data_IF_167146344630
#
_entry.id   IF_167146344630
#
_cell.length_a   1.000
_cell.length_b   1.000
_cell.length_c   1.000
_cell.angle_alpha   90.00
_cell.angle_beta   90.00
_cell.angle_gamma   90.00
#
_symmetry.space_group_name_H-M   'P 1'
#
loop_
_entity.id
_entity.type
_entity.pdbx_description
1 polymer ?
2 non-polymer ?
3 water ?
#
# COMPACT_ATOMS: atom_id res chain seq x y z
N UNK A 1 -15.38 -3.42 25.30
CA UNK A 1 -14.64 -2.31 24.66
C UNK A 1 -14.97 -2.18 23.18
N UNK A 2 -15.19 -0.93 22.75
CA UNK A 2 -15.56 -0.63 21.39
C UNK A 2 -14.48 0.27 20.78
N UNK A 3 -13.96 -0.14 19.61
CA UNK A 3 -12.94 0.63 18.91
C UNK A 3 -13.46 1.00 17.52
N UNK A 4 -12.95 2.09 16.97
CA UNK A 4 -13.22 2.46 15.57
C UNK A 4 -11.97 2.31 14.75
N UNK A 5 -12.13 1.85 13.51
CA UNK A 5 -10.99 1.55 12.64
C UNK A 5 -11.26 2.12 11.26
N UNK A 6 -10.70 3.28 10.95
CA UNK A 6 -10.84 3.81 9.60
C UNK A 6 -9.96 3.11 8.56
N UNK A 7 -10.54 2.86 7.39
CA UNK A 7 -9.77 2.50 6.23
C UNK A 7 -10.16 3.41 5.07
N UNK A 8 -9.20 3.63 4.17
CA UNK A 8 -9.39 4.50 3.03
C UNK A 8 -10.03 3.82 1.80
N UNK A 9 -10.27 2.51 1.87
CA UNK A 9 -10.66 1.69 0.71
C UNK A 9 -12.05 1.10 0.89
N UNK A 10 -12.71 0.73 -0.24
CA UNK A 10 -14.10 0.31 -0.23
C UNK A 10 -14.29 -1.12 0.26
N UNK A 11 -15.52 -1.48 0.58
CA UNK A 11 -15.81 -2.81 1.09
C UNK A 11 -15.32 -3.93 0.16
N UNK A 12 -15.36 -3.70 -1.15
CA UNK A 12 -14.98 -4.74 -2.13
C UNK A 12 -13.46 -4.92 -2.24
N UNK A 13 -12.71 -4.01 -1.65
CA UNK A 13 -11.25 -4.09 -1.71
C UNK A 13 -10.67 -5.20 -0.83
N UNK A 14 -9.67 -5.91 -1.39
CA UNK A 14 -9.03 -7.04 -0.71
C UNK A 14 -8.56 -6.74 0.73
N UNK A 15 -7.97 -5.56 0.97
CA UNK A 15 -7.54 -5.22 2.35
C UNK A 15 -8.73 -5.10 3.30
N UNK A 16 -9.86 -4.60 2.78
CA UNK A 16 -11.05 -4.34 3.61
C UNK A 16 -11.84 -5.63 3.84
N UNK A 17 -11.95 -6.45 2.78
CA UNK A 17 -12.41 -7.83 2.94
C UNK A 17 -11.63 -8.50 4.07
N UNK A 18 -10.30 -8.35 4.10
CA UNK A 18 -9.48 -8.95 5.16
C UNK A 18 -9.79 -8.32 6.52
N UNK A 19 -9.92 -6.99 6.51
CA UNK A 19 -10.21 -6.26 7.77
C UNK A 19 -11.53 -6.72 8.38
N UNK A 20 -12.49 -7.01 7.49
CA UNK A 20 -13.83 -7.48 7.88
C UNK A 20 -13.72 -8.84 8.61
N UNK A 21 -12.92 -9.74 8.06
CA UNK A 21 -12.65 -11.02 8.76
C UNK A 21 -11.87 -10.81 10.06
N UNK A 22 -10.92 -9.88 10.03
CA UNK A 22 -10.12 -9.51 11.20
C UNK A 22 -11.02 -9.08 12.35
N UNK A 23 -11.98 -8.19 12.09
CA UNK A 23 -12.80 -7.67 13.18
C UNK A 23 -13.66 -8.82 13.77
N UNK A 24 -14.14 -9.72 12.89
CA UNK A 24 -14.81 -10.96 13.30
C UNK A 24 -13.91 -11.86 14.16
N UNK A 25 -12.64 -11.99 13.80
CA UNK A 25 -11.67 -12.78 14.59
C UNK A 25 -11.42 -12.15 15.97
N UNK A 26 -11.33 -10.83 16.04
CA UNK A 26 -11.10 -10.16 17.33
C UNK A 26 -12.29 -10.37 18.26
N UNK A 27 -13.50 -10.25 17.71
CA UNK A 27 -14.73 -10.54 18.45
C UNK A 27 -14.69 -11.99 18.96
N UNK A 28 -14.52 -12.95 18.05
CA UNK A 28 -14.55 -14.36 18.43
C UNK A 28 -13.46 -14.75 19.43
N UNK A 29 -12.22 -14.34 19.17
CA UNK A 29 -11.11 -14.67 20.08
C UNK A 29 -11.17 -13.98 21.44
N UNK A 30 -11.70 -12.75 21.47
CA UNK A 30 -11.74 -11.99 22.72
C UNK A 30 -13.03 -12.30 23.51
N UNK A 31 -13.84 -13.19 22.94
CA UNK A 31 -15.13 -13.55 23.52
C UNK A 31 -16.09 -12.40 23.54
N UNK A 32 -15.95 -11.48 22.57
CA UNK A 32 -16.85 -10.32 22.49
C UNK A 32 -16.44 -9.12 23.33
N UNK A 33 -15.31 -9.21 24.02
CA UNK A 33 -14.85 -8.12 24.86
C UNK A 33 -14.22 -6.97 24.04
N UNK A 34 -13.87 -7.23 22.78
CA UNK A 34 -13.41 -6.15 21.91
C UNK A 34 -14.17 -6.15 20.59
N UNK A 35 -14.96 -5.09 20.38
CA UNK A 35 -15.74 -4.96 19.16
C UNK A 35 -15.21 -3.82 18.33
N UNK A 36 -14.78 -4.12 17.11
CA UNK A 36 -14.20 -3.09 16.25
C UNK A 36 -15.16 -2.77 15.12
N UNK A 37 -15.46 -1.49 14.99
CA UNK A 37 -16.28 -0.98 13.93
C UNK A 37 -15.37 -0.43 12.85
N UNK A 38 -15.57 -0.94 11.64
CA UNK A 38 -14.81 -0.49 10.47
C UNK A 38 -15.52 0.67 9.81
N UNK A 39 -14.75 1.68 9.44
CA UNK A 39 -15.26 2.83 8.71
C UNK A 39 -14.61 2.87 7.36
N UNK A 40 -15.29 2.34 6.36
CA UNK A 40 -14.60 2.13 5.09
C UNK A 40 -14.74 3.25 4.09
N UNK A 41 -14.02 3.11 2.98
CA UNK A 41 -14.03 4.07 1.90
C UNK A 41 -13.75 5.51 2.34
N UNK A 42 -12.84 5.69 3.31
CA UNK A 42 -12.46 7.03 3.81
C UNK A 42 -13.62 7.83 4.39
N UNK A 43 -14.65 7.13 4.85
CA UNK A 43 -15.86 7.76 5.38
C UNK A 43 -15.65 8.54 6.69
N UNK A 44 -14.71 8.08 7.51
CA UNK A 44 -14.42 8.73 8.80
C UNK A 44 -13.13 9.54 8.75
N UNK A 45 -12.05 8.86 8.39
CA UNK A 45 -10.79 9.52 8.10
C UNK A 45 -10.29 9.14 6.71
N UNK A 46 -9.61 10.07 6.05
CA UNK A 46 -9.07 9.83 4.69
C UNK A 46 -7.63 9.32 4.78
N UNK A 47 -7.11 8.77 3.69
CA UNK A 47 -5.78 8.13 3.71
C UNK A 47 -4.70 8.96 4.40
N UNK A 48 -4.55 10.24 4.01
CA UNK A 48 -3.47 11.02 4.61
C UNK A 48 -3.65 11.30 6.10
N UNK A 49 -4.87 11.07 6.61
CA UNK A 49 -5.26 11.45 7.99
C UNK A 49 -5.16 10.34 9.03
N UNK A 50 -5.08 9.09 8.58
CA UNK A 50 -5.35 7.95 9.49
C UNK A 50 -4.24 7.79 10.55
N UNK A 51 -2.98 8.04 10.18
CA UNK A 51 -1.88 7.83 11.13
C UNK A 51 -2.01 8.84 12.28
N UNK A 52 -2.29 10.10 11.94
CA UNK A 52 -2.52 11.13 12.97
C UNK A 52 -3.74 10.81 13.84
N UNK A 53 -4.79 10.28 13.22
CA UNK A 53 -6.00 9.88 13.96
C UNK A 53 -5.69 8.82 15.03
N UNK A 54 -4.87 7.82 14.69
CA UNK A 54 -4.47 6.78 15.64
C UNK A 54 -3.42 7.31 16.64
N UNK A 55 -2.51 8.17 16.18
CA UNK A 55 -1.53 8.76 17.06
C UNK A 55 -2.17 9.51 18.24
N UNK A 56 -3.24 10.24 17.95
CA UNK A 56 -3.92 11.08 18.96
C UNK A 56 -4.96 10.28 19.70
N UNK A 57 -5.02 8.97 19.41
CA UNK A 57 -6.07 8.12 19.94
C UNK A 57 -7.48 8.62 19.63
N UNK A 58 -7.66 9.32 18.51
CA UNK A 58 -9.03 9.63 18.03
C UNK A 58 -9.70 8.36 17.49
N UNK A 59 -8.91 7.54 16.79
CA UNK A 59 -9.29 6.16 16.48
C UNK A 59 -8.25 5.32 17.20
N UNK A 60 -8.66 4.22 17.85
CA UNK A 60 -7.72 3.38 18.61
C UNK A 60 -6.86 2.50 17.72
N UNK A 61 -7.32 2.31 16.49
CA UNK A 61 -6.73 1.39 15.51
C UNK A 61 -7.06 1.95 14.14
N UNK A 62 -6.21 1.71 13.14
CA UNK A 62 -6.46 2.28 11.82
C UNK A 62 -5.53 1.72 10.76
N UNK A 63 -5.98 1.71 9.52
CA UNK A 63 -5.19 1.19 8.40
C UNK A 63 -4.59 2.33 7.57
N UNK A 64 -3.28 2.29 7.38
CA UNK A 64 -2.60 3.28 6.54
C UNK A 64 -1.87 2.59 5.38
N UNK A 65 -1.49 3.39 4.39
CA UNK A 65 -0.58 2.97 3.32
C UNK A 65 0.75 3.55 3.73
N UNK A 66 1.74 2.69 3.96
CA UNK A 66 3.02 3.17 4.54
C UNK A 66 3.60 4.31 3.73
N UNK A 67 3.64 4.15 2.41
CA UNK A 67 4.28 5.14 1.54
C UNK A 67 3.62 6.53 1.53
N UNK A 68 2.39 6.65 2.04
CA UNK A 68 1.79 7.98 2.20
C UNK A 68 2.60 8.84 3.17
N UNK A 69 3.45 8.19 3.96
CA UNK A 69 4.16 8.88 5.03
C UNK A 69 5.66 9.01 4.77
N UNK A 70 6.04 8.84 3.51
CA UNK A 70 7.44 8.89 3.07
C UNK A 70 8.13 10.21 3.37
N UNK A 71 7.38 11.30 3.38
CA UNK A 71 7.98 12.61 3.70
C UNK A 71 8.22 12.82 5.19
N UNK A 72 7.61 11.99 6.03
CA UNK A 72 7.76 12.15 7.47
C UNK A 72 9.03 11.46 7.96
N UNK A 73 9.32 10.29 7.39
CA UNK A 73 10.50 9.52 7.77
C UNK A 73 10.82 8.52 6.67
N UNK A 74 12.11 8.35 6.31
CA UNK A 74 12.52 7.40 5.27
C UNK A 74 12.02 5.94 5.45
N UNK A 75 11.73 5.50 6.69
CA UNK A 75 11.31 4.11 6.88
C UNK A 75 10.02 3.83 6.11
N UNK A 76 9.21 4.86 5.90
CA UNK A 76 7.90 4.75 5.25
C UNK A 76 7.98 4.61 3.73
N UNK A 77 9.11 5.04 3.16
CA UNK A 77 9.31 5.10 1.71
C UNK A 77 9.72 3.76 1.09
N UNK A 78 10.35 2.90 1.90
CA UNK A 78 11.07 1.72 1.47
C UNK A 78 10.32 0.81 0.49
N UNK A 79 9.10 0.41 0.83
CA UNK A 79 8.34 -0.50 -0.05
C UNK A 79 7.72 0.16 -1.30
N UNK A 80 7.99 1.46 -1.49
CA UNK A 80 7.58 2.16 -2.71
C UNK A 80 8.73 2.40 -3.66
N UNK A 81 9.94 2.02 -3.29
CA UNK A 81 11.09 2.22 -4.20
C UNK A 81 10.96 1.22 -5.35
N UNK A 82 11.01 1.68 -6.63
CA UNK A 82 10.86 0.71 -7.74
C UNK A 82 12.07 -0.20 -7.97
N UNK A 83 11.77 -1.41 -8.44
CA UNK A 83 12.79 -2.39 -8.81
C UNK A 83 13.81 -2.72 -7.72
N UNK A 84 13.29 -2.87 -6.51
CA UNK A 84 14.04 -3.32 -5.36
C UNK A 84 13.48 -4.67 -4.91
N UNK A 85 12.13 -4.80 -4.86
CA UNK A 85 11.49 -6.04 -4.47
C UNK A 85 10.27 -6.16 -5.35
N UNK A 86 10.36 -7.05 -6.34
CA UNK A 86 9.41 -7.03 -7.45
C UNK A 86 8.59 -8.33 -7.50
N UNK A 87 8.31 -8.90 -6.33
CA UNK A 87 7.46 -10.09 -6.25
C UNK A 87 7.04 -10.27 -4.80
N UNK A 88 6.10 -11.19 -4.56
CA UNK A 88 5.58 -11.42 -3.20
C UNK A 88 6.66 -11.90 -2.21
N UNK A 89 7.52 -12.83 -2.62
CA UNK A 89 8.57 -13.31 -1.71
C UNK A 89 9.57 -12.22 -1.38
N UNK A 90 10.05 -11.52 -2.40
CA UNK A 90 11.00 -10.42 -2.14
C UNK A 90 10.33 -9.35 -1.29
N UNK A 91 9.05 -9.09 -1.56
CA UNK A 91 8.30 -8.09 -0.78
C UNK A 91 8.19 -8.51 0.69
N UNK A 92 7.84 -9.77 0.94
CA UNK A 92 7.80 -10.24 2.34
C UNK A 92 9.17 -10.14 3.03
N UNK A 93 10.21 -10.50 2.32
CA UNK A 93 11.56 -10.35 2.89
C UNK A 93 11.95 -8.89 3.13
N UNK A 94 11.55 -8.00 2.22
CA UNK A 94 11.80 -6.58 2.43
C UNK A 94 11.08 -6.12 3.67
N UNK A 95 9.83 -6.54 3.81
CA UNK A 95 9.03 -6.26 5.00
C UNK A 95 9.74 -6.70 6.27
N UNK A 96 10.18 -7.95 6.32
CA UNK A 96 10.85 -8.49 7.52
C UNK A 96 12.09 -7.68 7.91
N UNK A 97 12.85 -7.24 6.90
CA UNK A 97 14.00 -6.34 7.07
C UNK A 97 13.58 -4.96 7.64
N UNK A 98 12.45 -4.45 7.15
CA UNK A 98 11.94 -3.12 7.53
C UNK A 98 11.29 -3.09 8.89
N UNK A 99 10.69 -4.21 9.24
CA UNK A 99 9.71 -4.28 10.34
C UNK A 99 10.25 -3.73 11.67
N UNK A 100 11.46 -4.16 12.10
CA UNK A 100 11.94 -3.66 13.39
C UNK A 100 12.09 -2.13 13.44
N UNK A 101 12.50 -1.55 12.32
CA UNK A 101 12.62 -0.11 12.21
C UNK A 101 11.28 0.62 12.14
N UNK A 102 10.30 0.02 11.47
CA UNK A 102 8.92 0.51 11.44
C UNK A 102 8.33 0.53 12.85
N UNK A 103 8.48 -0.58 13.55
CA UNK A 103 8.01 -0.70 14.93
C UNK A 103 8.67 0.30 15.84
N UNK A 104 9.99 0.45 15.72
CA UNK A 104 10.72 1.47 16.49
C UNK A 104 10.17 2.88 16.24
N UNK A 105 10.06 3.26 14.97
CA UNK A 105 9.54 4.58 14.63
C UNK A 105 8.13 4.78 15.15
N UNK A 106 7.27 3.78 14.98
CA UNK A 106 5.91 3.89 15.47
C UNK A 106 5.88 4.00 16.99
N UNK A 107 6.74 3.24 17.66
CA UNK A 107 6.84 3.31 19.13
C UNK A 107 7.20 4.70 19.66
N UNK A 108 8.09 5.42 18.96
CA UNK A 108 8.49 6.80 19.29
C UNK A 108 7.32 7.80 19.27
N UNK A 109 6.21 7.40 18.66
CA UNK A 109 5.00 8.21 18.59
C UNK A 109 3.80 7.50 19.23
N UNK A 110 4.07 6.57 20.13
CA UNK A 110 3.01 5.90 20.89
C UNK A 110 2.10 4.96 20.14
N UNK A 111 2.60 4.35 19.05
CA UNK A 111 1.80 3.38 18.28
C UNK A 111 2.46 2.01 18.15
N UNK A 112 1.63 1.00 17.91
CA UNK A 112 2.09 -0.35 17.61
C UNK A 112 1.73 -0.76 16.20
N UNK A 113 2.60 -1.57 15.61
CA UNK A 113 2.30 -2.21 14.32
C UNK A 113 1.59 -3.53 14.58
N UNK A 114 0.35 -3.62 14.16
CA UNK A 114 -0.39 -4.86 14.40
C UNK A 114 -0.12 -5.87 13.29
N UNK A 115 -0.32 -5.48 12.05
CA UNK A 115 0.05 -6.31 10.92
C UNK A 115 0.18 -5.46 9.67
N UNK A 116 0.85 -6.01 8.65
CA UNK A 116 1.09 -5.26 7.41
C UNK A 116 0.91 -6.21 6.23
N UNK A 117 0.17 -5.77 5.21
CA UNK A 117 0.01 -6.61 4.03
C UNK A 117 0.27 -5.89 2.72
N UNK A 118 0.89 -6.61 1.79
CA UNK A 118 1.27 -6.01 0.51
C UNK A 118 0.08 -5.96 -0.43
N UNK A 119 -0.08 -4.81 -1.08
CA UNK A 119 -0.90 -4.69 -2.28
C UNK A 119 -0.21 -5.52 -3.38
N UNK A 120 -0.97 -5.88 -4.44
CA UNK A 120 -0.36 -6.61 -5.58
C UNK A 120 0.71 -5.79 -6.35
N UNK A 121 1.53 -6.47 -7.17
CA UNK A 121 2.62 -5.79 -7.86
C UNK A 121 2.14 -4.67 -8.77
N UNK A 122 2.84 -3.55 -8.72
CA UNK A 122 2.35 -2.33 -9.32
C UNK A 122 2.69 -2.20 -10.78
N UNK A 123 1.66 -1.92 -11.59
CA UNK A 123 1.86 -1.74 -13.03
C UNK A 123 1.39 -0.37 -13.45
N UNK A 124 1.49 -0.08 -14.74
CA UNK A 124 1.16 1.24 -15.27
C UNK A 124 -0.08 1.12 -16.08
N UNK A 125 -1.11 1.86 -15.65
CA UNK A 125 -2.35 2.02 -16.41
C UNK A 125 -2.16 3.19 -17.37
N UNK A 126 -2.25 2.93 -18.67
CA UNK A 126 -2.15 4.01 -19.66
C UNK A 126 -2.95 3.73 -20.95
N UNK A 127 -3.11 4.77 -21.74
CA UNK A 127 -3.69 4.60 -23.07
C UNK A 127 -2.62 4.57 -24.14
N UNK A 128 -1.41 4.98 -23.74
CA UNK A 128 -0.21 5.07 -24.57
C UNK A 128 0.54 3.76 -24.72
N UNK A 129 1.26 3.66 -25.83
CA UNK A 129 2.24 2.59 -25.99
C UNK A 129 3.51 2.95 -25.22
N UNK A 130 3.89 2.09 -24.28
CA UNK A 130 5.06 2.36 -23.45
C UNK A 130 6.00 1.19 -23.58
N UNK A 131 7.07 1.40 -24.36
CA UNK A 131 8.07 0.37 -24.58
C UNK A 131 9.38 0.77 -23.92
N UNK A 132 9.45 2.03 -23.49
CA UNK A 132 10.61 2.58 -22.79
C UNK A 132 10.18 3.75 -21.91
N UNK A 133 11.02 4.13 -20.94
CA UNK A 133 10.66 5.19 -20.00
C UNK A 133 10.26 6.48 -20.71
N UNK A 134 10.98 6.84 -21.78
CA UNK A 134 10.69 8.08 -22.51
C UNK A 134 9.25 8.16 -23.01
N UNK A 135 8.64 7.01 -23.30
CA UNK A 135 7.24 6.99 -23.73
C UNK A 135 6.28 7.51 -22.65
N UNK A 136 6.81 7.80 -21.47
CA UNK A 136 5.98 8.27 -20.36
C UNK A 136 6.00 9.79 -20.12
N UNK A 137 6.90 10.47 -20.82
CA UNK A 137 7.03 11.92 -20.71
C UNK A 137 5.70 12.60 -21.05
N UNK A 138 5.24 13.46 -20.16
CA UNK A 138 4.01 14.22 -20.41
C UNK A 138 2.71 13.53 -20.06
N UNK A 139 2.79 12.32 -19.49
CA UNK A 139 1.58 11.62 -19.04
C UNK A 139 0.88 12.48 -17.98
N UNK A 140 -0.46 12.51 -18.00
CA UNK A 140 -1.28 13.16 -16.98
C UNK A 140 -1.49 12.13 -15.86
N UNK A 141 -0.57 12.10 -14.92
CA UNK A 141 -0.39 10.97 -14.02
C UNK A 141 -1.13 11.18 -12.70
N UNK A 142 -1.82 10.15 -12.22
CA UNK A 142 -2.41 10.15 -10.90
C UNK A 142 -1.46 9.50 -9.90
N UNK A 143 -1.01 10.29 -8.93
CA UNK A 143 -0.19 9.76 -7.84
C UNK A 143 -1.13 9.36 -6.73
N UNK A 144 -0.70 8.39 -5.91
CA UNK A 144 -1.41 8.04 -4.69
C UNK A 144 -0.50 8.23 -3.46
N UNK A 145 0.71 8.75 -3.67
CA UNK A 145 1.65 8.91 -2.58
C UNK A 145 2.73 9.90 -3.01
N UNK A 146 3.50 10.46 -2.04
CA UNK A 146 4.68 11.27 -2.40
C UNK A 146 5.66 10.53 -3.30
N UNK A 147 5.78 9.20 -3.10
CA UNK A 147 6.84 8.45 -3.76
C UNK A 147 6.45 8.23 -5.22
N UNK A 148 5.16 8.07 -5.42
CA UNK A 148 4.61 7.79 -6.70
C UNK A 148 4.53 9.12 -7.50
N UNK A 149 4.42 10.24 -6.80
CA UNK A 149 4.64 11.55 -7.42
C UNK A 149 6.10 11.75 -7.87
N UNK A 150 7.04 11.31 -7.04
CA UNK A 150 8.47 11.38 -7.38
C UNK A 150 8.79 10.53 -8.63
N UNK A 151 8.28 9.31 -8.67
CA UNK A 151 8.46 8.44 -9.82
C UNK A 151 7.94 9.11 -11.10
N UNK A 152 6.74 9.68 -11.01
CA UNK A 152 6.17 10.43 -12.14
C UNK A 152 7.15 11.50 -12.60
N UNK A 153 7.63 12.31 -11.65
CA UNK A 153 8.54 13.40 -12.02
C UNK A 153 9.80 12.85 -12.68
N UNK A 154 10.24 11.69 -12.22
CA UNK A 154 11.50 11.14 -12.71
C UNK A 154 11.37 10.55 -14.11
N UNK A 155 10.15 10.23 -14.54
CA UNK A 155 9.94 9.75 -15.90
C UNK A 155 9.44 10.86 -16.85
N UNK A 156 9.34 12.07 -16.31
CA UNK A 156 8.82 13.22 -17.03
C UNK A 156 7.31 13.29 -17.11
N UNK A 157 6.60 12.52 -16.28
CA UNK A 157 5.14 12.65 -16.20
C UNK A 157 4.77 13.81 -15.28
N UNK A 158 3.49 14.18 -15.28
CA UNK A 158 3.04 15.33 -14.49
C UNK A 158 1.99 14.83 -13.51
N UNK A 159 2.39 14.69 -12.24
CA UNK A 159 1.44 14.04 -11.35
C UNK A 159 0.53 14.99 -10.61
N UNK A 160 -0.62 14.44 -10.24
CA UNK A 160 -1.48 15.05 -9.25
C UNK A 160 -1.94 13.92 -8.32
N UNK A 161 -1.98 14.20 -7.03
CA UNK A 161 -2.45 13.19 -6.06
C UNK A 161 -3.96 13.10 -6.02
N UNK A 162 -4.46 11.87 -6.15
CA UNK A 162 -5.87 11.57 -6.02
C UNK A 162 -6.02 10.32 -5.19
N UNK A 163 -6.74 10.41 -4.07
CA UNK A 163 -6.98 9.20 -3.26
C UNK A 163 -7.86 8.23 -4.02
N UNK A 164 -7.82 6.95 -3.65
CA UNK A 164 -8.60 5.94 -4.39
C UNK A 164 -10.10 6.25 -4.37
N UNK A 165 -10.57 6.78 -3.23
CA UNK A 165 -11.98 7.15 -3.08
C UNK A 165 -12.47 8.20 -4.07
N UNK A 166 -11.52 8.98 -4.63
CA UNK A 166 -11.78 10.01 -5.65
C UNK A 166 -11.28 9.68 -7.05
N UNK A 167 -10.79 8.46 -7.26
CA UNK A 167 -10.12 8.12 -8.52
C UNK A 167 -11.10 7.98 -9.68
N UNK A 168 -12.20 7.29 -9.46
CA UNK A 168 -13.19 7.08 -10.51
C UNK A 168 -13.65 8.42 -11.11
N UNK A 169 -13.90 9.37 -10.23
CA UNK A 169 -14.29 10.72 -10.59
C UNK A 169 -13.20 11.45 -11.37
N UNK A 170 -11.96 11.40 -10.89
CA UNK A 170 -10.82 12.02 -11.60
C UNK A 170 -10.60 11.47 -13.01
N UNK A 171 -10.88 10.18 -13.21
CA UNK A 171 -10.80 9.58 -14.53
C UNK A 171 -11.97 10.02 -15.39
N UNK A 172 -13.16 10.02 -14.80
CA UNK A 172 -14.40 10.34 -15.50
C UNK A 172 -14.42 11.77 -15.99
N UNK A 173 -13.71 12.66 -15.30
CA UNK A 173 -13.62 14.06 -15.70
C UNK A 173 -12.33 14.39 -16.47
N UNK A 174 -11.43 13.41 -16.57
CA UNK A 174 -10.24 13.56 -17.42
C UNK A 174 -9.08 14.34 -16.85
N UNK A 175 -9.05 14.49 -15.54
CA UNK A 175 -7.93 15.17 -14.88
C UNK A 175 -6.64 14.37 -15.01
N UNK A 176 -6.78 13.04 -15.07
CA UNK A 176 -5.64 12.11 -15.20
C UNK A 176 -5.95 11.02 -16.23
N UNK A 177 -4.94 10.58 -16.97
CA UNK A 177 -5.09 9.62 -18.07
C UNK A 177 -4.30 8.32 -17.86
N UNK A 178 -3.55 8.28 -16.76
CA UNK A 178 -2.58 7.24 -16.48
C UNK A 178 -2.25 7.25 -14.99
N UNK A 179 -1.76 6.11 -14.51
CA UNK A 179 -1.23 5.96 -13.16
C UNK A 179 -0.57 4.59 -12.91
N UNK A 180 0.23 4.50 -11.85
CA UNK A 180 0.67 3.20 -11.37
C UNK A 180 -0.10 2.78 -10.14
N UNK A 181 -0.53 1.50 -10.15
CA UNK A 181 -1.29 0.86 -9.06
C UNK A 181 -1.42 -0.62 -9.38
N UNK A 182 -2.30 -1.31 -8.64
CA UNK A 182 -2.50 -2.74 -8.74
C UNK A 182 -3.68 -3.03 -9.67
N UNK A 183 -3.79 -4.27 -10.14
CA UNK A 183 -4.99 -4.73 -10.85
C UNK A 183 -6.22 -4.57 -9.96
N UNK A 184 -6.04 -4.81 -8.66
CA UNK A 184 -7.05 -4.60 -7.62
C UNK A 184 -7.74 -3.24 -7.77
N UNK A 185 -6.97 -2.18 -7.61
CA UNK A 185 -7.47 -0.79 -7.74
C UNK A 185 -8.04 -0.51 -9.11
N UNK A 186 -7.34 -0.95 -10.16
CA UNK A 186 -7.86 -0.82 -11.52
C UNK A 186 -9.26 -1.39 -11.67
N UNK A 187 -9.45 -2.61 -11.19
CA UNK A 187 -10.75 -3.27 -11.25
C UNK A 187 -11.79 -2.55 -10.39
N UNK A 188 -11.45 -2.29 -9.12
CA UNK A 188 -12.42 -1.75 -8.17
C UNK A 188 -12.92 -0.34 -8.49
N UNK A 189 -12.20 0.37 -9.35
CA UNK A 189 -12.56 1.73 -9.73
C UNK A 189 -13.06 1.76 -11.17
N UNK A 190 -13.24 0.55 -11.74
CA UNK A 190 -13.60 0.37 -13.14
C UNK A 190 -12.76 1.23 -14.08
N UNK A 191 -11.44 1.17 -13.88
CA UNK A 191 -10.45 1.93 -14.69
C UNK A 191 -10.52 1.56 -16.18
N UNK A 192 -10.94 0.33 -16.45
CA UNK A 192 -11.13 -0.15 -17.82
C UNK A 192 -12.13 0.65 -18.66
N UNK A 193 -13.02 1.39 -18.01
CA UNK A 193 -13.93 2.28 -18.74
C UNK A 193 -13.18 3.44 -19.43
N UNK A 194 -12.04 3.84 -18.88
CA UNK A 194 -11.36 5.06 -19.30
C UNK A 194 -9.94 4.85 -19.76
N UNK A 195 -9.31 3.79 -19.26
CA UNK A 195 -7.91 3.52 -19.55
C UNK A 195 -7.77 2.07 -20.02
N UNK A 196 -7.10 1.86 -21.14
CA UNK A 196 -7.19 0.59 -21.88
C UNK A 196 -6.03 -0.40 -21.76
N UNK A 197 -4.92 0.01 -21.15
CA UNK A 197 -3.73 -0.85 -21.05
C UNK A 197 -3.30 -0.91 -19.60
N UNK A 198 -2.73 -2.06 -19.21
CA UNK A 198 -2.01 -2.19 -17.94
C UNK A 198 -0.71 -2.92 -18.25
N UNK A 199 0.40 -2.22 -18.13
CA UNK A 199 1.73 -2.79 -18.23
C UNK A 199 2.07 -3.39 -16.86
N UNK A 200 2.18 -4.71 -16.85
CA UNK A 200 2.41 -5.50 -15.63
C UNK A 200 3.87 -5.42 -15.21
N UNK A 201 4.32 -4.22 -14.84
CA UNK A 201 5.73 -3.99 -14.48
C UNK A 201 6.14 -4.63 -13.16
N UNK A 202 5.16 -4.94 -12.30
CA UNK A 202 5.46 -5.51 -10.98
C UNK A 202 6.60 -4.73 -10.33
N UNK A 203 6.51 -3.40 -10.42
CA UNK A 203 7.63 -2.51 -10.05
C UNK A 203 7.89 -2.44 -8.57
N UNK A 204 6.85 -2.58 -7.77
CA UNK A 204 6.99 -2.63 -6.31
C UNK A 204 5.70 -3.21 -5.75
N UNK A 205 5.69 -3.50 -4.46
CA UNK A 205 4.50 -3.98 -3.78
C UNK A 205 4.34 -3.15 -2.50
N UNK A 206 3.51 -2.10 -2.57
CA UNK A 206 3.45 -1.23 -1.42
C UNK A 206 2.55 -1.88 -0.36
N UNK A 207 2.85 -1.67 0.92
CA UNK A 207 2.04 -2.30 1.98
C UNK A 207 1.12 -1.31 2.66
N UNK A 208 -0.04 -1.81 3.08
CA UNK A 208 -0.82 -1.17 4.14
C UNK A 208 -0.36 -1.69 5.49
N UNK A 209 -0.66 -0.96 6.55
CA UNK A 209 -0.32 -1.39 7.90
C UNK A 209 -1.49 -1.03 8.78
N UNK A 210 -1.81 -1.94 9.69
CA UNK A 210 -2.82 -1.64 10.69
C UNK A 210 -2.06 -1.26 11.96
N UNK A 211 -2.29 -0.02 12.41
CA UNK A 211 -1.62 0.57 13.55
C UNK A 211 -2.58 0.62 14.70
N UNK A 212 -2.03 0.52 15.92
CA UNK A 212 -2.82 0.53 17.14
C UNK A 212 -2.21 1.58 18.08
N UNK A 213 -3.08 2.38 18.69
CA UNK A 213 -2.63 3.30 19.74
C UNK A 213 -2.22 2.54 21.02
N UNK A 214 -0.98 2.75 21.49
CA UNK A 214 -0.44 1.99 22.66
C UNK A 214 -1.31 2.18 23.91
N UNK A 215 -1.71 3.43 24.17
CA UNK A 215 -2.56 3.72 25.34
C UNK A 215 -3.89 2.96 25.27
N UNK A 216 -4.48 2.90 24.09
CA UNK A 216 -5.74 2.17 23.88
C UNK A 216 -5.54 0.67 24.10
N UNK A 217 -4.40 0.16 23.61
CA UNK A 217 -4.06 -1.26 23.74
C UNK A 217 -3.90 -1.63 25.24
N UNK A 218 -3.17 -0.76 25.95
CA UNK A 218 -2.81 -0.93 27.36
C UNK A 218 -4.00 -0.97 28.30
N UNK A 219 -5.09 -0.33 27.88
CA UNK A 219 -6.32 -0.29 28.67
C UNK A 219 -7.06 -1.63 28.65
N UNK A 220 -6.74 -2.49 27.70
CA UNK A 220 -7.40 -3.78 27.57
C UNK A 220 -6.81 -4.77 28.56
N UNK A 221 -7.61 -5.77 28.93
CA UNK A 221 -7.10 -6.84 29.79
C UNK A 221 -6.20 -7.75 28.96
N UNK A 222 -5.23 -8.41 29.63
CA UNK A 222 -4.25 -9.30 28.99
C UNK A 222 -4.79 -10.31 27.97
N UNK A 223 -5.91 -10.96 28.27
CA UNK A 223 -6.48 -11.94 27.35
C UNK A 223 -6.97 -11.27 26.06
N UNK A 224 -7.60 -10.11 26.23
CA UNK A 224 -8.11 -9.32 25.10
C UNK A 224 -6.95 -8.79 24.25
N UNK A 225 -5.88 -8.33 24.91
CA UNK A 225 -4.64 -7.98 24.20
C UNK A 225 -4.15 -9.15 23.35
N UNK A 226 -4.08 -10.34 23.94
CA UNK A 226 -3.56 -11.51 23.24
C UNK A 226 -4.49 -11.92 22.13
N UNK A 227 -5.79 -11.76 22.34
CA UNK A 227 -6.78 -12.02 21.31
C UNK A 227 -6.57 -11.09 20.07
N UNK A 228 -6.34 -9.81 20.35
CA UNK A 228 -6.01 -8.84 19.31
C UNK A 228 -4.71 -9.19 18.56
N UNK A 229 -3.64 -9.49 19.28
CA UNK A 229 -2.41 -9.86 18.60
C UNK A 229 -2.60 -11.12 17.75
N UNK A 230 -3.31 -12.11 18.29
CA UNK A 230 -3.53 -13.34 17.50
C UNK A 230 -4.39 -13.08 16.28
N UNK A 231 -5.43 -12.26 16.46
CA UNK A 231 -6.28 -11.90 15.33
C UNK A 231 -5.42 -11.17 14.28
N UNK A 232 -4.50 -10.33 14.76
CA UNK A 232 -3.56 -9.58 13.91
C UNK A 232 -2.67 -10.50 13.08
N UNK A 233 -2.07 -11.50 13.73
CA UNK A 233 -1.25 -12.52 13.02
C UNK A 233 -2.02 -13.29 11.96
N UNK A 234 -3.23 -13.74 12.31
CA UNK A 234 -4.12 -14.40 11.34
C UNK A 234 -4.42 -13.47 10.17
N UNK A 235 -4.67 -12.18 10.47
CA UNK A 235 -4.98 -11.18 9.42
C UNK A 235 -3.82 -10.99 8.46
N UNK A 236 -2.60 -10.95 9.00
CA UNK A 236 -1.42 -10.83 8.15
C UNK A 236 -1.29 -12.01 7.22
N UNK A 237 -1.43 -13.22 7.75
CA UNK A 237 -1.33 -14.45 6.94
C UNK A 237 -2.38 -14.48 5.84
N UNK A 238 -3.62 -14.23 6.23
CA UNK A 238 -4.74 -14.23 5.29
C UNK A 238 -4.59 -13.13 4.24
N UNK A 239 -4.12 -11.95 4.66
CA UNK A 239 -4.03 -10.78 3.76
C UNK A 239 -2.99 -11.00 2.67
N UNK A 240 -1.82 -11.52 3.05
CA UNK A 240 -0.80 -11.83 2.04
C UNK A 240 -1.31 -12.91 1.08
N UNK A 241 -1.98 -13.91 1.67
CA UNK A 241 -2.63 -14.98 0.92
C UNK A 241 -3.62 -14.45 -0.13
N UNK A 242 -4.56 -13.61 0.31
CA UNK A 242 -5.61 -13.12 -0.59
C UNK A 242 -5.06 -12.14 -1.64
N UNK A 243 -4.02 -11.39 -1.25
CA UNK A 243 -3.42 -10.43 -2.17
C UNK A 243 -2.83 -11.17 -3.36
N UNK A 244 -2.04 -12.20 -3.09
CA UNK A 244 -1.36 -12.95 -4.17
C UNK A 244 -2.36 -13.75 -4.98
N UNK A 245 -3.27 -14.45 -4.29
CA UNK A 245 -4.27 -15.30 -4.96
C UNK A 245 -5.18 -14.53 -5.92
N UNK A 246 -5.60 -13.33 -5.51
CA UNK A 246 -6.54 -12.56 -6.34
C UNK A 246 -5.87 -11.77 -7.47
N UNK A 247 -4.55 -11.62 -7.39
CA UNK A 247 -3.82 -10.82 -8.37
C UNK A 247 -4.07 -11.35 -9.79
N UNK A 248 -3.97 -12.67 -9.97
CA UNK A 248 -4.25 -13.24 -11.31
C UNK A 248 -5.72 -13.07 -11.66
N UNK A 249 -6.62 -13.20 -10.68
CA UNK A 249 -8.05 -13.01 -10.94
C UNK A 249 -8.33 -11.60 -11.44
N UNK A 250 -7.67 -10.59 -10.85
CA UNK A 250 -7.96 -9.22 -11.26
C UNK A 250 -7.46 -8.97 -12.67
N UNK A 251 -6.25 -9.45 -12.97
CA UNK A 251 -5.66 -9.29 -14.30
C UNK A 251 -6.54 -9.91 -15.41
N UNK A 252 -7.02 -11.13 -15.19
CA UNK A 252 -7.88 -11.82 -16.16
C UNK A 252 -9.26 -11.16 -16.24
N UNK A 253 -9.76 -10.64 -15.12
CA UNK A 253 -11.04 -9.94 -15.14
C UNK A 253 -10.91 -8.59 -15.86
N UNK A 254 -9.82 -7.85 -15.64
CA UNK A 254 -9.54 -6.63 -16.39
C UNK A 254 -9.48 -6.91 -17.89
N UNK A 255 -8.85 -8.02 -18.26
CA UNK A 255 -8.85 -8.46 -19.66
C UNK A 255 -10.26 -8.75 -20.14
N UNK A 256 -11.05 -9.51 -19.36
CA UNK A 256 -12.45 -9.78 -19.71
C UNK A 256 -13.16 -8.47 -20.08
N UNK A 257 -12.77 -7.40 -19.38
CA UNK A 257 -13.39 -6.08 -19.51
C UNK A 257 -12.79 -5.14 -20.56
N UNK A 258 -11.89 -5.69 -21.37
CA UNK A 258 -11.33 -4.97 -22.52
C UNK A 258 -10.01 -4.24 -22.31
N UNK A 259 -9.34 -4.48 -21.19
CA UNK A 259 -8.01 -3.90 -20.95
C UNK A 259 -6.94 -4.85 -21.54
N UNK A 260 -5.89 -4.27 -22.12
CA UNK A 260 -4.75 -5.07 -22.57
C UNK A 260 -3.85 -5.24 -21.35
N UNK A 261 -3.61 -6.48 -20.96
CA UNK A 261 -2.60 -6.76 -19.94
C UNK A 261 -1.27 -7.10 -20.62
N UNK A 262 -0.25 -6.25 -20.41
CA UNK A 262 0.96 -6.30 -21.21
C UNK A 262 2.21 -6.50 -20.34
N UNK A 263 2.96 -7.59 -20.56
CA UNK A 263 4.28 -7.70 -19.94
C UNK A 263 5.20 -6.61 -20.47
N UNK A 264 5.99 -6.01 -19.56
CA UNK A 264 6.87 -4.91 -19.94
C UNK A 264 8.06 -5.40 -20.78
N UNK A 265 8.49 -4.60 -21.77
CA UNK A 265 9.73 -4.88 -22.51
C UNK A 265 10.91 -4.84 -21.53
N UNK A 266 11.99 -5.52 -21.87
CA UNK A 266 13.20 -5.49 -21.06
C UNK A 266 13.70 -4.06 -20.95
N UNK A 267 13.52 -3.29 -22.03
CA UNK A 267 13.91 -1.88 -22.08
C UNK A 267 13.12 -1.02 -21.08
N UNK A 268 11.82 -1.24 -20.99
CA UNK A 268 11.02 -0.49 -20.02
C UNK A 268 11.46 -0.83 -18.61
N UNK A 269 11.63 -2.12 -18.33
CA UNK A 269 12.12 -2.55 -17.01
C UNK A 269 13.51 -1.99 -16.71
N UNK A 270 14.42 -1.98 -17.70
CA UNK A 270 15.75 -1.45 -17.42
C UNK A 270 15.74 0.06 -17.11
N UNK A 271 14.93 0.82 -17.85
CA UNK A 271 14.75 2.25 -17.61
C UNK A 271 14.20 2.56 -16.22
N UNK A 272 13.19 1.79 -15.82
CA UNK A 272 12.58 1.98 -14.50
C UNK A 272 13.51 1.50 -13.40
N UNK A 273 14.35 0.51 -13.72
CA UNK A 273 15.39 0.06 -12.79
C UNK A 273 16.37 1.20 -12.52
N UNK A 274 16.76 1.90 -13.59
CA UNK A 274 17.65 3.06 -13.45
C UNK A 274 17.02 4.14 -12.55
N UNK A 275 15.74 4.42 -12.73
CA UNK A 275 14.95 5.31 -11.83
C UNK A 275 14.98 4.78 -10.40
N UNK A 276 14.71 3.49 -10.24
CA UNK A 276 14.79 2.82 -8.94
C UNK A 276 16.15 2.97 -8.24
N UNK A 277 17.25 2.80 -8.97
CA UNK A 277 18.60 2.93 -8.39
C UNK A 277 18.90 4.35 -7.94
N UNK A 278 18.48 5.31 -8.76
CA UNK A 278 18.53 6.72 -8.37
C UNK A 278 17.72 6.95 -7.07
N UNK A 279 16.49 6.47 -7.04
CA UNK A 279 15.66 6.64 -5.83
C UNK A 279 16.20 5.92 -4.59
N UNK A 280 16.86 4.78 -4.77
CA UNK A 280 17.47 4.06 -3.64
C UNK A 280 18.69 4.82 -3.14
N UNK A 281 19.50 5.33 -4.07
CA UNK A 281 20.61 6.22 -3.68
C UNK A 281 20.10 7.40 -2.84
N UNK A 282 19.09 8.11 -3.36
CA UNK A 282 18.52 9.24 -2.65
C UNK A 282 18.04 8.78 -1.26
N UNK A 283 17.39 7.62 -1.23
CA UNK A 283 16.79 7.09 0.02
C UNK A 283 17.88 6.78 1.04
N UNK A 284 18.94 6.08 0.60
CA UNK A 284 20.08 5.79 1.48
C UNK A 284 20.66 7.09 2.08
N UNK A 285 20.77 8.11 1.25
CA UNK A 285 21.24 9.43 1.72
C UNK A 285 20.32 10.08 2.75
N UNK A 286 19.01 10.02 2.54
CA UNK A 286 18.07 10.53 3.53
C UNK A 286 18.09 9.69 4.80
N UNK A 287 18.24 8.38 4.64
CA UNK A 287 17.98 7.45 5.74
C UNK A 287 19.19 7.21 6.62
N UNK A 288 20.38 7.41 6.08
CA UNK A 288 21.62 7.27 6.85
C UNK A 288 21.83 5.84 7.29
N UNK A 289 22.43 5.66 8.47
CA UNK A 289 22.78 4.32 8.93
C UNK A 289 21.59 3.34 9.00
N UNK A 290 20.41 3.81 9.38
CA UNK A 290 19.23 2.94 9.47
C UNK A 290 18.84 2.40 8.10
N UNK A 291 18.98 3.24 7.08
CA UNK A 291 18.71 2.83 5.71
C UNK A 291 19.63 1.70 5.26
N UNK A 292 20.93 1.87 5.48
CA UNK A 292 21.91 0.83 5.22
C UNK A 292 21.62 -0.46 5.96
N UNK A 293 21.25 -0.39 7.24
CA UNK A 293 20.95 -1.58 8.01
C UNK A 293 19.78 -2.32 7.40
N UNK A 294 18.74 -1.59 7.00
CA UNK A 294 17.54 -2.22 6.42
C UNK A 294 17.92 -2.90 5.12
N UNK A 295 18.67 -2.20 4.29
CA UNK A 295 19.01 -2.75 2.99
C UNK A 295 19.94 -3.97 3.14
N UNK A 296 20.87 -3.93 4.09
CA UNK A 296 21.72 -5.08 4.38
C UNK A 296 20.91 -6.27 4.84
N UNK A 297 19.98 -6.05 5.78
CA UNK A 297 19.11 -7.15 6.25
C UNK A 297 18.26 -7.74 5.14
N UNK A 298 17.79 -6.88 4.23
CA UNK A 298 16.99 -7.37 3.10
C UNK A 298 17.83 -8.23 2.17
N UNK A 299 19.06 -7.79 1.95
CA UNK A 299 19.96 -8.46 1.02
C UNK A 299 20.51 -9.75 1.59
N UNK A 300 20.38 -9.93 2.91
CA UNK A 300 20.79 -11.16 3.61
C UNK A 300 19.73 -12.25 3.58
N UNK A 301 18.51 -11.89 3.22
CA UNK A 301 17.46 -12.91 3.25
C UNK A 301 17.40 -13.76 2.00
X LIG B 1 -3.85 0.70 -4.85
X LIG B 1 -3.80 1.86 -3.91
X LIG B 1 -2.39 1.99 -3.32
X LIG B 1 -1.55 0.90 -3.95
X LIG B 1 -2.52 0.15 -4.80
X LIG B 1 -2.23 -0.90 -5.39
X LIG B 1 -4.07 3.09 -4.74
X LIG B 1 -4.40 4.16 -4.21
X LIG B 1 -3.95 3.02 -5.97
#
# INVERSE_FOLDING_TARGET
TKWDLPTAYPASNLHVENLTQFVKDVDSLSGGKLKITLHNNASLYKAPEIKRAVQGNQAQIGEILLTNFANEDPVYELDGLPFLATGYDASFKLYQAQKPFLEKKLASQGMMLLYSVAWPPQGIFANRDIKQVSDMKGLKWRAYSPVTAKIAELVGAQPVTVQQAELAQAMATGVIDSYMSSGSTGFDTKTYEYIKKFYDTEAWLPKNAVLVNKKAFDALDPATQQALKKAGAQAEERGWKLSQEKNSWYKEQLAKNGMAIIAPTAELKSGLTEVGKRMLDDWLKKAGADGQAMIDAYRKQ
PCA N CA CB CG CD OE C O OXT
#
